data_IF_186771153288
#
_entry.id   IF_186771153288
#
_cell.length_a   1.000
_cell.length_b   1.000
_cell.length_c   1.000
_cell.angle_alpha   90.00
_cell.angle_beta   90.00
_cell.angle_gamma   90.00
#
_symmetry.space_group_name_H-M   'P 1'
#
loop_
_entity.id
_entity.type
_entity.pdbx_description
1 polymer ?
#
# COMPACT_ATOMS: atom_id res chain seq x y z
N UNK A 1 -36.99 -34.30 -43.81
CA UNK A 1 -37.67 -33.29 -44.44
C UNK A 1 -38.33 -32.54 -43.62
N UNK A 2 -37.78 -31.22 -43.51
CA UNK A 2 -37.58 -29.72 -42.57
C UNK A 2 -37.88 -30.32 -41.01
N UNK A 3 -37.30 -29.29 -39.96
CA UNK A 3 -36.68 -27.65 -40.32
C UNK A 3 -36.25 -27.74 -38.90
N UNK A 4 -34.91 -26.45 -38.79
CA UNK A 4 -34.50 -25.95 -37.97
C UNK A 4 -34.10 -25.88 -36.66
N UNK A 5 -32.60 -25.62 -36.38
CA UNK A 5 -32.43 -24.24 -35.87
C UNK A 5 -32.37 -23.94 -34.45
N UNK A 6 -30.88 -24.27 -33.77
CA UNK A 6 -30.88 -22.70 -32.85
C UNK A 6 -29.15 -23.09 -32.77
N UNK A 7 -28.79 -22.17 -32.63
CA UNK A 7 -26.98 -21.65 -32.90
C UNK A 7 -26.22 -21.99 -31.17
N UNK A 8 -25.55 -22.50 -31.05
CA UNK A 8 -24.60 -22.68 -30.20
C UNK A 8 -23.98 -21.05 -30.33
N UNK A 9 -24.64 -20.50 -29.61
CA UNK A 9 -24.55 -18.61 -29.31
C UNK A 9 -22.98 -18.29 -28.35
N UNK A 10 -22.48 -19.28 -27.65
CA UNK A 10 -21.10 -19.86 -27.31
C UNK A 10 -20.10 -19.69 -28.05
N UNK A 11 -19.37 -18.70 -28.95
CA UNK A 11 -18.36 -18.62 -29.75
C UNK A 11 -17.33 -18.53 -28.54
N UNK A 12 -16.44 -19.79 -28.77
CA UNK A 12 -15.51 -19.50 -27.74
C UNK A 12 -14.55 -18.73 -27.67
N UNK A 13 -14.65 -17.48 -26.50
CA UNK A 13 -13.86 -16.54 -26.46
C UNK A 13 -12.09 -16.86 -26.61
N UNK A 14 -11.47 -16.65 -27.70
CA UNK A 14 -10.07 -16.58 -27.79
C UNK A 14 -9.72 -16.45 -26.21
N UNK A 15 -9.06 -17.54 -25.83
CA UNK A 15 -7.95 -18.14 -24.79
C UNK A 15 -6.81 -16.28 -24.65
N UNK A 16 -7.49 -15.48 -24.22
CA UNK A 16 -6.67 -14.20 -24.34
C UNK A 16 -5.54 -14.67 -23.17
N UNK A 17 -4.01 -14.32 -23.71
CA UNK A 17 -3.09 -14.74 -23.48
C UNK A 17 -2.66 -14.28 -21.27
N UNK A 18 -2.80 -14.85 -20.98
CA UNK A 18 -3.14 -14.38 -19.66
C UNK A 18 -1.72 -13.51 -19.26
N UNK A 19 -2.06 -12.30 -19.60
CA UNK A 19 -0.82 -11.11 -19.55
C UNK A 19 -0.90 -10.57 -17.36
N UNK A 20 -0.10 -10.16 -17.45
CA UNK A 20 -0.20 -9.01 -16.39
C UNK A 20 -1.52 -7.94 -16.29
N UNK A 21 -1.94 -8.32 -15.36
CA UNK A 21 -2.48 -6.77 -15.32
C UNK A 21 -2.64 -5.11 -15.34
N UNK A 22 -1.76 -4.50 -16.33
CA UNK A 22 -1.18 -3.35 -15.85
C UNK A 22 -1.92 -2.06 -15.41
N UNK A 23 -2.85 -2.04 -14.98
CA UNK A 23 -3.56 -1.39 -14.16
C UNK A 23 -3.01 -1.52 -12.81
N UNK A 24 -2.24 -2.39 -12.30
CA UNK A 24 -1.92 -2.69 -11.16
C UNK A 24 -0.74 -2.10 -10.98
N UNK A 25 0.16 -2.23 -12.05
CA UNK A 25 1.32 -1.57 -12.20
C UNK A 25 1.08 0.18 -12.43
N UNK A 26 0.28 0.57 -13.25
CA UNK A 26 -0.06 2.11 -13.16
C UNK A 26 -0.46 2.34 -11.86
N UNK A 27 -1.28 2.04 -10.81
CA UNK A 27 -1.28 2.16 -9.89
C UNK A 27 -0.30 2.49 -9.12
N UNK A 28 0.53 1.24 -8.69
CA UNK A 28 1.58 1.09 -8.13
C UNK A 28 2.79 1.95 -8.36
N UNK A 29 2.60 2.54 -9.69
CA UNK A 29 4.06 3.62 -9.88
C UNK A 29 2.90 5.03 -9.21
N UNK A 30 1.77 5.66 -10.04
CA UNK A 30 1.43 6.65 -9.28
C UNK A 30 1.43 6.93 -7.67
N UNK A 31 1.74 5.59 -7.12
CA UNK A 31 1.76 5.24 -5.40
C UNK A 31 2.93 5.69 -5.26
N UNK A 32 4.17 5.35 -5.98
CA UNK A 32 5.49 5.78 -5.61
C UNK A 32 5.74 6.85 -5.88
N UNK A 33 4.95 7.49 -7.14
CA UNK A 33 4.92 9.14 -7.18
C UNK A 33 4.38 9.84 -6.30
N UNK A 34 3.97 9.75 -5.48
CA UNK A 34 2.74 10.47 -4.62
C UNK A 34 3.54 9.83 -3.00
N UNK A 35 4.15 8.77 -2.47
CA UNK A 35 4.68 8.87 -1.56
C UNK A 35 6.03 9.63 -1.80
N UNK A 36 6.75 9.68 -2.79
CA UNK A 36 7.85 11.28 -3.10
C UNK A 36 7.11 12.28 -2.74
N UNK A 37 6.59 12.97 -3.39
CA UNK A 37 5.97 14.08 -3.51
C UNK A 37 5.34 14.51 -1.92
N UNK A 38 4.95 13.81 -1.63
CA UNK A 38 4.59 13.71 -0.11
C UNK A 38 5.28 13.79 0.79
N UNK A 39 6.36 13.02 0.89
CA UNK A 39 7.78 12.94 1.64
C UNK A 39 8.40 14.24 1.17
N UNK A 40 8.46 14.94 0.53
CA UNK A 40 9.06 16.54 0.56
C UNK A 40 8.10 17.36 1.06
N UNK A 41 9.25 18.08 2.30
CA UNK A 41 8.70 19.28 3.13
C UNK A 41 8.13 20.39 1.86
N UNK A 42 7.05 21.59 2.43
CA UNK A 42 6.56 22.11 1.51
C UNK A 42 6.42 22.58 0.37
N UNK A 43 6.31 21.13 -0.36
CA UNK A 43 6.14 20.92 -1.69
C UNK A 43 4.65 21.32 -1.74
N UNK A 44 4.40 22.51 -2.69
CA UNK A 44 2.65 22.81 -3.39
C UNK A 44 1.90 21.35 -4.35
N UNK A 45 3.14 20.53 -4.80
CA UNK A 45 2.48 19.51 -5.19
C UNK A 45 1.85 18.33 -4.80
N UNK A 46 2.31 18.73 -3.31
CA UNK A 46 1.35 17.84 -2.09
C UNK A 46 -0.12 17.58 -2.38
N UNK A 47 -0.43 19.08 -2.31
CA UNK A 47 -1.75 19.15 -2.76
C UNK A 47 -2.55 19.07 -3.94
N UNK A 48 -1.51 18.07 -4.75
CA UNK A 48 -2.50 17.35 -5.95
C UNK A 48 -2.72 16.22 -5.68
N UNK A 49 -2.08 15.91 -4.87
CA UNK A 49 -1.78 14.32 -4.72
C UNK A 49 -2.97 13.56 -3.55
N UNK A 50 -3.27 11.92 -3.39
CA UNK A 50 -4.51 11.54 -3.32
C UNK A 50 -5.18 11.55 -1.79
N UNK A 51 -3.46 12.12 -0.93
CA UNK A 51 -3.88 12.44 0.82
C UNK A 51 -4.95 13.71 0.53
N UNK A 52 -4.78 14.51 -0.51
CA UNK A 52 -5.39 16.06 -0.59
C UNK A 52 -6.67 16.10 -0.82
N UNK A 53 -7.22 14.66 -1.13
CA UNK A 53 -8.54 14.39 -2.15
C UNK A 53 -9.26 12.78 -1.24
N UNK A 54 -8.37 12.67 -0.86
CA UNK A 54 -9.28 11.36 -0.32
C UNK A 54 -9.05 11.44 1.53
N UNK A 55 -9.40 10.72 1.87
CA UNK A 55 -8.86 10.50 3.67
C UNK A 55 -8.12 8.92 3.79
N UNK A 56 -7.93 8.47 2.66
CA UNK A 56 -6.83 7.68 2.13
C UNK A 56 -5.29 7.85 1.85
N UNK A 57 -4.21 7.44 1.80
CA UNK A 57 -3.31 7.77 0.63
C UNK A 57 -2.82 6.68 -0.03
N UNK A 58 -1.56 6.88 -0.80
CA UNK A 58 -0.58 5.71 -1.36
C UNK A 58 -0.43 4.46 -0.82
N UNK A 59 -0.06 4.82 0.57
CA UNK A 59 0.39 3.43 1.67
C UNK A 59 -0.77 2.54 1.11
N UNK A 60 -2.15 2.43 1.41
CA UNK A 60 -3.53 1.75 1.25
C UNK A 60 -3.43 1.47 -0.39
N UNK A 61 -3.07 1.84 -1.35
CA UNK A 61 -3.00 1.52 -2.63
C UNK A 61 -2.06 0.58 -2.48
N UNK A 62 -0.11 0.95 -2.18
CA UNK A 62 0.47 0.23 -2.05
C UNK A 62 0.54 -1.30 -1.43
N UNK A 63 -0.18 -0.89 -0.23
CA UNK A 63 -0.51 -2.04 0.52
C UNK A 63 -1.76 -3.48 0.16
N UNK A 64 -2.62 -2.82 -0.62
CA UNK A 64 -3.89 -3.38 -1.17
C UNK A 64 -3.39 -3.81 -2.51
N UNK A 65 -2.82 -3.70 -3.51
CA UNK A 65 -2.20 -3.91 -4.87
C UNK A 65 -0.68 -4.87 -4.61
N UNK A 66 -0.37 -4.88 -3.28
CA UNK A 66 0.70 -5.89 -2.86
C UNK A 66 0.47 -7.11 -2.86
N UNK A 67 -1.21 -7.09 -1.64
CA UNK A 67 -1.86 -8.20 -1.14
C UNK A 67 -2.18 -9.17 -2.77
N UNK A 68 -2.78 -8.15 -3.80
CA UNK A 68 -3.54 -9.09 -4.81
C UNK A 68 -2.48 -9.13 -6.09
N UNK A 69 -1.22 -8.24 -6.14
CA UNK A 69 -0.12 -8.92 -6.99
C UNK A 69 0.86 -10.30 -5.41
N UNK A 70 0.76 -10.36 -4.80
CA UNK A 70 1.26 -11.58 -3.91
C UNK A 70 -0.27 -12.87 -4.79
N UNK A 71 -1.31 -12.56 -4.29
CA UNK A 71 -2.31 -13.67 -4.23
C UNK A 71 -2.11 -13.90 -6.14
N UNK A 72 -2.13 -13.81 -6.54
CA UNK A 72 -1.95 -13.66 -8.52
C UNK A 72 -1.19 -14.69 -8.67
N UNK A 73 0.15 -14.09 -7.96
CA UNK A 73 1.82 -14.62 -8.59
C UNK A 73 1.80 -16.11 -7.51
N UNK A 74 1.34 -15.93 -6.64
CA UNK A 74 1.69 -17.40 -5.78
C UNK A 74 0.61 -17.85 -5.59
N UNK A 75 -0.52 -17.61 -5.66
CA UNK A 75 -1.62 -18.27 -6.18
C UNK A 75 -1.02 -19.58 -6.82
N UNK A 76 -0.89 -18.63 -8.16
CA UNK A 76 -0.83 -19.75 -9.26
C UNK A 76 0.53 -21.20 -9.26
N UNK A 77 1.87 -20.19 -8.65
CA UNK A 77 2.92 -20.93 -7.85
C UNK A 77 2.19 -22.28 -6.83
N UNK A 78 0.95 -21.91 -6.38
CA UNK A 78 0.27 -22.99 -5.10
C UNK A 78 -0.06 -23.98 -5.76
N UNK A 79 -1.31 -24.12 -6.84
CA UNK A 79 -1.70 -24.76 -7.55
C UNK A 79 -0.86 -24.99 -8.46
N UNK A 80 0.25 -24.71 -9.08
CA UNK A 80 1.22 -25.74 -10.81
C UNK A 80 2.48 -26.41 -9.86
N UNK A 81 2.65 -25.75 -8.61
CA UNK A 81 3.75 -26.09 -7.89
C UNK A 81 3.81 -26.40 -6.64
N UNK A 82 2.86 -26.46 -6.00
CA UNK A 82 2.71 -27.12 -4.30
C UNK A 82 3.14 -25.89 -3.36
N UNK A 83 2.71 -26.42 -2.41
CA UNK A 83 2.29 -25.30 -0.92
C UNK A 83 4.33 -24.91 -0.93
N UNK A 84 4.78 -25.91 -0.76
CA UNK A 84 6.30 -25.57 -0.24
C UNK A 84 6.69 -24.84 -1.22
N UNK A 85 6.82 -25.43 -2.58
CA UNK A 85 7.15 -24.47 -3.50
C UNK A 85 7.31 -23.00 -3.63
N UNK A 86 5.79 -22.95 -3.45
CA UNK A 86 4.80 -21.22 -3.43
C UNK A 86 5.57 -20.67 -2.25
N UNK A 87 5.51 -21.28 -1.09
CA UNK A 87 6.38 -20.64 0.15
C UNK A 87 7.74 -20.36 -0.11
N UNK A 88 8.98 -21.41 -0.30
CA UNK A 88 10.11 -20.64 -0.86
C UNK A 88 9.90 -19.57 -1.67
N UNK A 89 9.47 -19.53 -2.83
CA UNK A 89 9.15 -18.59 -3.48
C UNK A 89 8.81 -17.05 -2.93
N UNK A 90 8.16 -16.86 -1.74
CA UNK A 90 7.66 -15.87 -0.57
C UNK A 90 8.95 -15.48 -0.31
N UNK A 91 8.84 -16.74 0.66
CA UNK A 91 10.50 -16.29 1.25
C UNK A 91 11.82 -15.51 0.51
N UNK A 92 11.86 -16.15 -0.96
CA UNK A 92 12.67 -15.58 -1.42
C UNK A 92 12.68 -14.10 -1.54
N UNK A 93 11.43 -13.64 -1.85
CA UNK A 93 10.93 -12.32 -2.12
C UNK A 93 11.37 -11.44 -0.67
N UNK A 94 11.15 -12.26 0.54
CA UNK A 94 11.02 -11.99 1.82
C UNK A 94 12.95 -11.45 1.70
N UNK A 95 13.58 -11.96 1.77
CA UNK A 95 14.95 -11.88 1.78
C UNK A 95 15.05 -10.80 0.93
N UNK A 96 14.61 -11.10 -0.57
CA UNK A 96 15.17 -9.50 -1.10
C UNK A 96 14.49 -8.45 -0.91
N UNK A 97 13.64 -8.29 0.05
CA UNK A 97 13.53 -7.16 0.23
C UNK A 97 14.03 -6.65 1.62
N UNK A 98 14.72 -7.76 2.23
CA UNK A 98 15.33 -7.90 3.63
C UNK A 98 17.04 -6.86 3.30
N UNK A 99 17.01 -7.55 2.89
CA UNK A 99 18.58 -7.01 1.95
C UNK A 99 18.48 -5.43 1.29
N UNK A 100 17.34 -5.28 0.50
CA UNK A 100 16.75 -3.69 -0.17
C UNK A 100 16.50 -2.75 0.95
N UNK A 101 15.62 -2.84 1.46
CA UNK A 101 15.63 -2.24 3.24
C UNK A 101 17.20 -2.48 3.83
N UNK A 102 18.22 -3.06 4.61
CA UNK A 102 18.66 -3.16 4.74
C UNK A 102 20.48 -1.83 4.32
N UNK A 103 20.36 -2.14 2.83
CA UNK A 103 20.85 -1.52 1.96
C UNK A 103 20.40 0.20 1.88
N UNK A 104 18.71 0.24 1.66
CA UNK A 104 18.55 1.65 1.61
C UNK A 104 18.90 2.17 2.99
N UNK A 105 18.45 1.51 4.22
CA UNK A 105 18.97 1.98 5.22
C UNK A 105 20.73 2.32 6.00
N UNK A 106 21.27 1.96 5.24
CA UNK A 106 22.72 2.70 5.88
C UNK A 106 22.57 3.57 4.34
N UNK A 107 22.44 3.51 2.74
CA UNK A 107 22.44 4.64 2.24
C UNK A 107 21.81 5.75 2.91
N UNK A 108 20.55 5.65 3.49
CA UNK A 108 19.83 6.70 4.07
C UNK A 108 20.35 7.29 5.32
N UNK A 109 21.20 6.40 6.24
CA UNK A 109 21.70 6.88 7.27
C UNK A 109 23.15 7.75 7.54
N UNK A 110 23.94 7.10 6.04
CA UNK A 110 25.09 7.97 5.75
C UNK A 110 24.56 8.82 4.85
N UNK A 111 23.36 9.04 4.40
CA UNK A 111 23.17 10.59 3.48
C UNK A 111 22.60 11.55 4.46
N UNK A 112 22.26 10.73 5.71
CA UNK A 112 21.41 12.01 6.90
C UNK A 112 23.34 12.43 7.90
N UNK A 113 24.03 11.37 7.92
CA UNK A 113 25.00 11.94 8.72
C UNK A 113 26.15 12.55 7.85
N UNK A 114 26.18 12.46 6.66
CA UNK A 114 26.89 13.56 5.61
C UNK A 114 26.47 14.74 6.01
N UNK A 115 25.06 15.18 5.40
CA UNK A 115 24.41 16.38 5.87
C UNK A 115 24.39 17.16 7.08
N UNK A 116 24.32 15.81 8.32
CA UNK A 116 24.69 17.14 9.65
C UNK A 116 25.84 17.41 9.90
N UNK A 117 26.98 16.83 9.26
CA UNK A 117 28.20 16.93 9.27
C UNK A 117 28.48 18.85 8.23
N UNK A 118 27.68 18.50 6.79
CA UNK A 118 28.02 19.67 6.13
C UNK A 118 27.35 21.07 6.24
N UNK A 119 25.89 20.74 6.50
CA UNK A 119 24.93 21.75 6.55
C UNK A 119 24.95 22.36 7.85
N UNK A 120 25.52 21.61 8.82
CA UNK A 120 25.85 22.16 10.69
C UNK A 120 24.69 22.53 11.54
N UNK A 121 23.42 21.93 10.69
CA UNK A 121 21.84 21.80 11.14
C UNK A 121 21.56 20.30 11.66
N UNK A 122 21.54 20.60 13.45
CA UNK A 122 21.65 19.56 13.99
C UNK A 122 20.52 19.00 13.80
N UNK A 123 19.30 19.65 13.86
CA UNK A 123 17.48 19.02 13.72
C UNK A 123 17.81 18.16 13.06
N UNK A 124 18.40 18.23 11.85
CA UNK A 124 18.07 17.03 10.19
C UNK A 124 18.05 15.88 11.20
N UNK A 125 19.34 15.66 12.15
CA UNK A 125 19.32 13.82 12.49
C UNK A 125 17.61 13.60 13.41
N UNK A 126 17.39 14.12 13.83
CA UNK A 126 15.84 14.28 14.94
C UNK A 126 14.74 14.30 13.49
N UNK A 127 14.65 15.48 13.01
CA UNK A 127 13.67 15.38 11.88
C UNK A 127 13.95 13.84 11.14
N UNK A 128 14.93 13.29 10.76
CA UNK A 128 14.65 12.28 10.48
C UNK A 128 14.57 10.84 10.89
N UNK A 129 14.72 11.07 12.62
CA UNK A 129 14.78 10.08 13.18
C UNK A 129 16.20 8.65 13.36
N UNK A 130 17.48 9.85 12.97
CA UNK A 130 18.95 9.35 12.88
C UNK A 130 19.34 9.73 14.30
N UNK A 131 18.92 10.48 14.95
CA UNK A 131 19.83 10.94 16.42
C UNK A 131 19.94 9.74 17.15
N UNK A 132 19.42 8.56 17.28
CA UNK A 132 19.40 7.54 18.18
C UNK A 132 20.58 6.42 17.45
N UNK A 133 20.87 6.85 15.82
CA UNK A 133 21.70 5.67 15.23
C UNK A 133 23.10 6.22 15.42
N UNK A 134 22.91 7.89 15.52
CA UNK A 134 24.10 8.52 16.10
C UNK A 134 25.04 8.52 17.40
N UNK A 135 23.89 8.55 18.34
CA UNK A 135 23.84 8.70 19.74
C UNK A 135 24.62 6.60 20.33
N UNK A 136 23.97 5.80 19.98
CA UNK A 136 23.99 4.69 20.23
C UNK A 136 23.73 3.34 19.05
N UNK A 137 25.31 3.94 18.01
CA UNK A 137 25.20 3.02 16.79
C UNK A 137 25.32 1.41 17.05
N UNK A 138 25.75 1.08 17.88
CA UNK A 138 25.83 -0.87 18.60
C UNK A 138 24.45 -1.15 18.39
N UNK A 139 23.71 -0.06 18.85
CA UNK A 139 22.01 -0.83 19.49
C UNK A 139 21.23 0.12 18.19
N UNK A 140 21.38 0.85 17.78
CA UNK A 140 20.82 1.04 16.57
C UNK A 140 20.83 -0.04 15.42
N UNK A 141 22.20 -0.58 15.17
CA UNK A 141 22.54 -1.59 14.14
C UNK A 141 21.89 -2.60 13.84
N UNK A 142 21.93 -3.48 15.60
CA UNK A 142 21.17 -4.15 16.02
C UNK A 142 19.83 -4.12 15.56
N UNK A 143 19.32 -3.31 16.13
CA UNK A 143 17.75 -2.88 16.09
C UNK A 143 17.41 -2.43 14.66
N UNK A 144 17.58 -1.97 13.87
CA UNK A 144 17.83 -2.18 12.46
C UNK A 144 17.89 -3.76 11.75
N UNK A 145 18.93 -4.21 12.12
CA UNK A 145 18.74 -5.36 11.52
C UNK A 145 17.85 -6.36 12.17
N UNK A 146 16.94 -6.28 12.85
CA UNK A 146 16.02 -6.58 13.48
C UNK A 146 14.70 -6.01 13.17
N UNK A 147 14.99 -5.30 12.31
CA UNK A 147 13.60 -4.73 12.42
C UNK A 147 13.13 -3.83 12.82
N UNK A 148 13.51 -3.18 14.04
CA UNK A 148 12.41 -2.69 14.81
C UNK A 148 13.43 -1.33 14.76
N UNK A 149 14.52 -0.84 14.64
CA UNK A 149 14.46 0.64 14.48
C UNK A 149 13.77 0.82 13.28
N UNK A 150 13.02 1.75 12.90
CA UNK A 150 12.39 2.03 11.93
C UNK A 150 12.11 3.87 11.56
N UNK A 151 13.79 4.57 10.67
CA UNK A 151 13.48 5.82 10.58
C UNK A 151 12.65 6.21 9.37
N UNK A 152 12.59 7.53 9.69
CA UNK A 152 11.42 8.16 8.95
C UNK A 152 11.64 7.41 7.54
N UNK A 153 10.12 7.24 6.53
CA UNK A 153 10.30 6.54 5.43
C UNK A 153 10.45 5.03 5.22
N UNK A 154 10.67 4.45 5.89
CA UNK A 154 11.52 2.90 6.73
C UNK A 154 10.47 2.11 6.74
N UNK A 155 9.15 2.65 7.32
CA UNK A 155 8.48 1.85 7.90
C UNK A 155 7.26 1.15 7.06
N UNK A 156 7.60 1.14 5.78
CA UNK A 156 6.63 0.32 5.20
C UNK A 156 7.23 -0.73 4.45
N UNK A 157 8.16 -1.09 4.40
CA UNK A 157 8.80 -1.86 4.17
C UNK A 157 8.69 -3.09 5.15
N UNK A 158 9.58 -3.11 6.99
CA UNK A 158 8.74 -3.64 7.64
C UNK A 158 7.90 -4.43 7.49
N UNK A 159 6.81 -3.64 7.13
CA UNK A 159 5.38 -4.47 7.62
C UNK A 159 4.89 -5.51 6.25
N UNK A 160 5.12 -4.57 5.30
CA UNK A 160 5.40 -5.58 4.22
C UNK A 160 6.00 -7.17 4.17
N UNK A 161 6.97 -7.13 4.22
CA UNK A 161 8.03 -8.34 4.74
C UNK A 161 7.19 -9.13 6.00
N UNK A 162 6.56 -8.44 6.45
CA UNK A 162 5.69 -9.36 7.99
C UNK A 162 4.67 -9.96 6.65
N UNK A 163 3.75 -9.26 6.14
CA UNK A 163 2.33 -9.41 5.65
C UNK A 163 2.98 -11.34 4.64
N UNK A 164 4.23 -10.52 3.88
CA UNK A 164 4.58 -11.62 2.35
C UNK A 164 4.99 -13.25 3.58
N UNK A 165 5.72 -12.38 4.73
CA UNK A 165 6.15 -13.98 5.77
C UNK A 165 5.27 -14.42 6.02
N UNK A 166 3.74 -13.85 6.85
CA UNK A 166 2.62 -15.13 6.83
C UNK A 166 1.98 -14.94 5.66
N UNK A 167 2.06 -14.89 4.62
CA UNK A 167 1.22 -15.40 3.12
C UNK A 167 0.83 -16.61 2.82
N UNK A 168 1.95 -17.27 2.89
CA UNK A 168 1.84 -19.03 3.21
C UNK A 168 0.18 -19.65 3.48
N UNK A 169 0.39 -19.27 4.69
CA UNK A 169 -1.00 -19.54 5.65
C UNK A 169 -1.97 -18.91 4.90
N UNK A 170 -2.00 -17.68 4.97
CA UNK A 170 -2.82 -16.67 4.14
C UNK A 170 -3.30 -17.47 2.58
N UNK A 171 -1.93 -17.48 1.84
CA UNK A 171 -2.58 -18.47 0.77
C UNK A 171 -3.33 -20.07 0.96
N UNK A 172 -3.06 -20.80 2.12
CA UNK A 172 -3.82 -21.86 2.05
C UNK A 172 -5.28 -21.79 2.56
N UNK A 173 -5.19 -20.72 3.74
CA UNK A 173 -6.69 -19.93 4.38
C UNK A 173 -7.87 -19.83 2.60
N UNK A 174 -7.35 -19.25 1.80
CA UNK A 174 -7.48 -18.77 0.72
C UNK A 174 -7.72 -19.89 -0.14
N UNK A 175 -7.08 -20.96 -0.33
CA UNK A 175 -7.16 -22.06 -1.36
C UNK A 175 -8.61 -22.91 -1.01
N UNK A 176 -8.68 -22.64 0.83
CA UNK A 176 -9.75 -23.50 0.78
C UNK A 176 -10.96 -22.94 0.94
N UNK A 177 -10.98 -21.78 1.45
CA UNK A 177 -12.03 -20.42 1.43
C UNK A 177 -11.89 -19.12 1.23
N UNK A 178 -12.43 -18.46 0.45
CA UNK A 178 -12.04 -17.38 0.03
C UNK A 178 -12.57 -16.37 1.47
N UNK A 179 -13.62 -16.76 2.07
CA UNK A 179 -14.39 -15.85 3.44
C UNK A 179 -13.16 -16.20 4.76
N UNK A 180 -13.03 -17.37 4.92
CA UNK A 180 -12.01 -17.71 5.85
C UNK A 180 -10.89 -16.94 6.75
N UNK A 181 -9.66 -16.27 5.19
CA UNK A 181 -8.70 -15.26 5.71
C UNK A 181 -9.57 -14.21 5.98
N UNK A 182 -10.59 -13.74 5.41
CA UNK A 182 -11.19 -12.33 5.85
C UNK A 182 -11.75 -12.35 6.92
N UNK A 183 -12.40 -13.48 7.69
CA UNK A 183 -12.80 -13.25 8.72
C UNK A 183 -12.15 -13.47 9.96
N UNK A 184 -10.93 -14.19 9.79
CA UNK A 184 -9.95 -13.87 10.92
C UNK A 184 -9.07 -12.62 10.93
N UNK A 185 -8.68 -12.33 9.53
CA UNK A 185 -7.89 -10.50 9.24
C UNK A 185 -8.91 -9.73 10.01
N UNK A 186 -10.49 -9.70 9.96
CA UNK A 186 -11.01 -8.79 10.62
C UNK A 186 -11.27 -8.88 11.87
N UNK A 187 -11.35 -10.12 12.51
CA UNK A 187 -11.26 -10.43 13.95
C UNK A 187 -9.94 -9.66 14.71
N UNK A 188 -8.86 -9.78 14.17
CA UNK A 188 -7.27 -9.47 14.73
C UNK A 188 -7.81 -7.86 13.88
N UNK A 189 -8.01 -7.33 13.41
CA UNK A 189 -8.33 -5.87 13.33
C UNK A 189 -9.75 -5.25 14.59
N UNK A 190 -10.17 -5.52 14.59
CA UNK A 190 -11.66 -5.21 15.30
C UNK A 190 -10.91 -5.73 17.05
N UNK A 191 -10.00 -6.89 17.45
CA UNK A 191 -9.55 -6.67 18.73
C UNK A 191 -8.16 -5.85 18.62
N UNK A 192 -7.68 -5.14 17.48
CA UNK A 192 -6.74 -4.23 17.75
C UNK A 192 -7.42 -3.15 18.08
N UNK A 193 -8.31 -2.62 17.41
CA UNK A 193 -8.81 -1.45 17.83
C UNK A 193 -9.70 -1.37 19.23
N UNK A 194 -10.00 -3.06 19.81
CA UNK A 194 -10.49 -2.59 20.99
C UNK A 194 -9.38 -2.92 22.28
N UNK A 195 -8.33 -3.36 22.48
CA UNK A 195 -7.59 -3.25 23.08
C UNK A 195 -6.43 -2.61 23.26
N UNK A 196 -6.06 -2.14 21.69
CA UNK A 196 -4.80 -1.13 21.30
C UNK A 196 -3.59 -1.62 21.11
N UNK A 197 -3.62 -3.30 20.67
CA UNK A 197 -2.91 -3.86 20.13
C UNK A 197 -1.76 -3.37 19.49
N UNK A 198 -0.36 -2.57 19.73
CA UNK A 198 0.39 -2.27 18.86
C UNK A 198 2.22 -3.12 19.27
N UNK A 199 2.73 -3.27 18.32
CA UNK A 199 3.65 -3.93 18.58
C UNK A 199 4.83 -2.59 18.64
N UNK A 200 5.95 -2.61 18.94
CA UNK A 200 7.10 -1.67 19.76
C UNK A 200 8.24 -1.83 18.96
N UNK A 201 8.81 -0.04 18.48
CA UNK A 201 9.78 -0.11 18.00
C UNK A 201 10.84 0.43 19.04
N UNK A 202 12.08 0.71 18.66
CA UNK A 202 13.23 0.82 19.03
C UNK A 202 13.34 2.75 18.38
N UNK A 203 13.43 3.95 19.29
CA UNK A 203 13.65 4.20 20.44
C UNK A 203 12.89 3.95 21.47
N UNK A 204 12.61 3.59 23.34
CA UNK A 204 11.54 4.37 23.61
C UNK A 204 10.45 3.19 23.86
N UNK A 205 10.48 2.26 23.31
CA UNK A 205 9.39 1.25 23.03
C UNK A 205 8.44 2.26 22.56
N UNK A 206 8.34 3.32 21.15
CA UNK A 206 7.42 4.42 20.55
C UNK A 206 6.45 2.77 19.84
N UNK A 207 5.61 3.29 19.44
CA UNK A 207 4.66 2.10 18.31
C UNK A 207 5.22 2.11 17.18
N UNK A 208 4.69 1.16 16.35
CA UNK A 208 4.83 1.14 14.89
C UNK A 208 3.91 2.18 14.00
N UNK A 209 4.82 3.14 13.32
CA UNK A 209 3.57 3.99 12.81
C UNK A 209 3.08 3.04 11.75
N UNK A 210 3.14 2.30 11.15
CA UNK A 210 2.62 1.46 10.72
C UNK A 210 2.08 -0.36 11.25
N UNK A 211 0.73 -0.05 12.30
CA UNK A 211 0.66 -1.24 13.16
C UNK A 211 0.34 -2.54 12.24
N UNK A 212 1.24 -3.57 12.09
CA UNK A 212 0.87 -4.87 11.31
C UNK A 212 -0.33 -6.07 11.80
N UNK A 213 -0.75 -5.41 12.42
CA UNK A 213 -2.35 -6.14 13.52
C UNK A 213 -3.41 -6.00 12.43
N UNK A 214 -3.54 -4.37 12.31
CA UNK A 214 -4.47 -3.76 11.63
C UNK A 214 -4.07 -3.62 10.01
N UNK A 215 -3.09 -3.14 9.16
CA UNK A 215 -2.93 -2.99 7.83
C UNK A 215 -2.76 -4.30 7.22
N UNK A 216 -2.71 -5.70 7.88
CA UNK A 216 -2.94 -6.91 7.34
C UNK A 216 -4.47 -6.91 6.80
N UNK A 217 -5.42 -6.25 7.44
CA UNK A 217 -6.61 -6.80 7.28
C UNK A 217 -6.74 -6.24 5.72
N UNK A 218 -6.06 -4.62 4.89
CA UNK A 218 -5.98 -4.23 3.80
C UNK A 218 -5.29 -4.95 2.81
N UNK A 219 -4.38 -5.58 3.40
CA UNK A 219 -3.50 -6.76 2.61
C UNK A 219 -4.27 -7.61 2.06
N UNK A 220 -5.07 -8.79 3.38
CA UNK A 220 -5.95 -10.04 2.52
C UNK A 220 -7.21 -9.27 2.35
N UNK A 221 -7.75 -8.44 1.89
CA UNK A 221 -9.04 -7.63 1.10
C UNK A 221 -8.19 -8.19 -0.46
N UNK A 222 -7.36 -6.98 -0.77
CA UNK A 222 -6.28 -7.34 -1.69
C UNK A 222 -5.93 -8.54 -2.01
N UNK A 223 -5.48 -9.65 -1.22
CA UNK A 223 -5.25 -10.63 -1.63
C UNK A 223 -6.37 -11.40 -1.79
N UNK A 224 -7.23 -11.49 -1.20
CA UNK A 224 -8.79 -11.90 -1.54
C UNK A 224 -9.49 -11.76 -2.69
N UNK A 225 -9.33 -10.61 -3.39
CA UNK A 225 -9.42 -10.35 -4.68
C UNK A 225 -8.89 -10.47 -5.52
N UNK A 226 -7.21 -10.59 -5.52
CA UNK A 226 -6.53 -11.21 -6.66
C UNK A 226 -6.65 -12.80 -6.50
N UNK A 227 -7.06 -13.60 -5.34
CA UNK A 227 -6.92 -14.86 -5.59
C UNK A 227 -8.16 -14.97 -6.43
N UNK A 228 -9.57 -14.25 -6.26
CA UNK A 228 -10.99 -14.58 -6.16
C UNK A 228 -11.13 -14.89 -7.92
N UNK A 229 -10.04 -14.57 -8.92
CA UNK A 229 -10.45 -15.15 -10.56
C UNK A 229 -9.97 -16.26 -10.67
N UNK A 230 -9.03 -16.67 -9.76
CA UNK A 230 -8.66 -18.58 -9.91
C UNK A 230 -9.33 -19.43 -8.93
N UNK A 231 -9.86 -18.91 -7.72
CA UNK A 231 -10.93 -19.63 -7.14
C UNK A 231 -12.46 -20.25 -7.65
N UNK A 232 -12.89 -20.98 -8.05
CA UNK A 232 -14.03 -21.86 -9.03
C UNK A 232 -15.17 -21.10 -7.35
N UNK A 233 -14.70 -20.63 -6.21
CA UNK A 233 -15.66 -20.04 -5.43
C UNK A 233 -16.40 -18.83 -5.76
N UNK A 234 -17.39 -18.88 -5.56
CA UNK A 234 -18.49 -17.07 -5.90
C UNK A 234 -17.26 -16.26 -4.45
N UNK A 235 -17.11 -15.18 -5.64
CA UNK A 235 -17.02 -14.32 -4.36
C UNK A 235 -18.27 -13.11 -3.93
N UNK A 236 -18.86 -13.01 -2.76
CA UNK A 236 -20.43 -11.93 -2.75
C UNK A 236 -19.79 -11.26 -2.99
N UNK A 237 -18.31 -10.35 -2.67
CA UNK A 237 -18.10 -8.97 -2.15
C UNK A 237 -17.69 -7.99 -3.78
N UNK A 238 -17.72 -8.65 -4.57
CA UNK A 238 -17.63 -7.50 -5.95
C UNK A 238 -18.74 -7.29 -6.58
N UNK A 239 -20.03 -7.40 -6.53
CA UNK A 239 -20.88 -7.05 -7.40
C UNK A 239 -20.62 -5.71 -8.33
N UNK A 240 -21.91 -5.44 -9.19
CA UNK A 240 -21.77 -4.18 -9.98
C UNK A 240 -22.44 -3.33 -9.15
N UNK A 241 -23.30 -3.93 -8.34
CA UNK A 241 -24.25 -3.10 -7.12
C UNK A 241 -23.28 -1.78 -6.53
N UNK A 242 -22.38 -2.31 -5.97
CA UNK A 242 -21.56 -1.37 -5.18
C UNK A 242 -20.77 -0.08 -6.14
N UNK A 243 -21.01 -0.31 -7.20
CA UNK A 243 -19.91 0.74 -8.03
C UNK A 243 -20.99 2.38 -7.89
N UNK A 244 -22.19 1.89 -7.85
CA UNK A 244 -22.88 3.74 -7.38
C UNK A 244 -22.69 4.24 -6.22
N UNK A 245 -22.87 3.28 -4.89
CA UNK A 245 -22.24 3.61 -3.54
C UNK A 245 -20.81 3.86 -3.42
N UNK A 246 -19.76 3.22 -4.08
CA UNK A 246 -18.76 3.78 -3.95
C UNK A 246 -18.43 5.01 -4.78
N UNK A 247 -18.67 5.43 -5.81
CA UNK A 247 -18.88 6.59 -6.75
C UNK A 247 -19.55 7.93 -5.74
N UNK A 248 -20.67 7.89 -5.26
CA UNK A 248 -21.16 8.54 -4.15
C UNK A 248 -19.95 8.87 -2.59
N UNK A 249 -19.46 7.79 -2.36
CA UNK A 249 -18.34 8.16 -0.93
C UNK A 249 -17.48 8.88 -1.68
N UNK A 250 -16.78 8.60 -2.58
CA UNK A 250 -15.61 9.18 -3.13
C UNK A 250 -15.64 10.47 -3.50
N UNK A 251 -17.08 10.76 -4.04
CA UNK A 251 -17.16 12.35 -4.23
C UNK A 251 -17.54 12.87 -3.18
N UNK A 252 -18.41 12.20 -2.10
CA UNK A 252 -18.54 12.89 -0.63
C UNK A 252 -17.15 13.25 0.37
N UNK A 253 -15.85 11.95 0.40
CA UNK A 253 -15.05 12.42 0.59
C UNK A 253 -14.73 13.23 0.18
N UNK A 254 -14.15 13.00 -1.04
CA UNK A 254 -13.27 14.34 -1.71
C UNK A 254 -13.67 15.58 -1.63
N UNK A 255 -14.89 16.16 -0.92
CA UNK A 255 -15.58 17.46 -0.63
C UNK A 255 -14.92 17.85 0.46
N UNK A 256 -15.09 16.51 1.46
CA UNK A 256 -14.65 16.80 2.97
C UNK A 256 -13.10 16.74 3.23
N UNK A 257 -12.52 16.15 1.97
CA UNK A 257 -11.07 16.45 2.41
C UNK A 257 -10.47 17.67 1.57
N UNK A 258 -10.92 18.17 0.36
CA UNK A 258 -10.63 19.27 -0.04
C UNK A 258 -11.30 20.07 0.96
N UNK A 259 -12.00 20.35 1.98
CA UNK A 259 -12.45 21.40 2.57
C UNK A 259 -11.99 21.40 3.50
N UNK A 260 -10.92 19.85 4.52
CA UNK A 260 -10.54 19.86 5.16
C UNK A 260 -8.65 20.58 4.83
N UNK A 261 -8.69 20.28 3.62
CA UNK A 261 -6.90 20.71 2.62
C UNK A 261 -7.24 22.39 2.67
N UNK A 262 -8.54 22.74 2.17
CA UNK A 262 -8.53 24.65 2.22
C UNK A 262 -8.49 24.99 3.62
N UNK A 263 -8.94 24.65 4.25
CA UNK A 263 -9.11 24.83 5.79
C UNK A 263 -7.52 24.93 6.83
N UNK A 264 -6.43 24.19 6.32
CA UNK A 264 -5.19 24.22 7.19
C UNK A 264 -4.40 25.02 6.19
N UNK A 265 -5.05 25.58 5.21
CA UNK A 265 -3.95 26.73 4.42
C UNK A 265 -5.08 27.91 4.64
N UNK A 266 -5.96 28.25 5.03
CA UNK A 266 -7.01 29.66 5.22
C UNK A 266 -8.35 28.73 6.37
N UNK A 267 -7.35 29.19 7.61
CA UNK A 267 -8.45 28.97 8.94
C UNK A 267 -9.84 29.62 9.01
N UNK A 268 -10.02 30.26 7.81
CA UNK A 268 -11.39 31.37 7.75
C UNK A 268 -12.49 30.02 7.14
N UNK A 269 -11.97 29.20 5.88
CA UNK A 269 -12.70 27.99 5.42
C UNK A 269 -13.13 27.09 6.28
N UNK A 270 -14.37 26.52 5.85
CA UNK A 270 -15.41 26.02 7.10
C UNK A 270 -14.01 24.56 6.62
N UNK A 271 -13.75 23.90 7.79
CA UNK A 271 -13.92 22.51 8.23
C UNK A 271 -14.79 21.82 8.32
N UNK A 272 -15.04 21.19 7.18
CA UNK A 272 -16.96 20.28 7.03
C UNK A 272 -16.76 18.96 7.76
N UNK A 273 -17.45 18.51 9.26
CA UNK A 273 -17.55 17.82 9.55
C UNK A 273 -16.25 16.99 10.50
N UNK A 274 -15.23 18.55 10.40
CA UNK A 274 -13.85 17.47 10.90
C UNK A 274 -13.56 17.10 12.89
N UNK A 275 -14.50 17.78 13.21
CA UNK A 275 -14.25 17.61 14.35
C UNK A 275 -15.13 16.07 15.25
N UNK A 276 -15.87 15.53 13.65
CA UNK A 276 -16.87 14.50 14.28
C UNK A 276 -16.14 13.36 13.54
N UNK A 277 -15.78 13.68 12.50
CA UNK A 277 -15.44 12.24 11.36
C UNK A 277 -13.51 12.41 11.79
N UNK A 278 -12.97 13.31 12.43
CA UNK A 278 -11.29 13.42 12.41
C UNK A 278 -10.50 11.95 13.50
N UNK A 279 -11.31 11.77 13.95
CA UNK A 279 -11.31 10.07 15.38
C UNK A 279 -11.42 9.12 14.53
N UNK A 280 -12.18 9.23 13.42
CA UNK A 280 -12.00 7.70 12.45
C UNK A 280 -11.59 8.15 11.18
N UNK A 281 -10.70 9.37 10.91
CA UNK A 281 -10.01 8.98 10.02
C UNK A 281 -8.35 9.58 10.00
N UNK A 282 -7.78 10.18 11.33
CA UNK A 282 -6.65 10.54 11.45
C UNK A 282 -5.51 9.32 11.85
N UNK A 283 -6.47 8.65 12.50
CA UNK A 283 -5.17 6.90 13.10
C UNK A 283 -4.87 6.43 11.93
N UNK A 284 -3.96 6.44 11.26
CA UNK A 284 -3.19 6.02 10.00
C UNK A 284 -2.94 4.68 10.84
N UNK A 285 -2.22 5.07 11.74
CA UNK A 285 -1.73 4.14 12.15
C UNK A 285 -1.84 2.47 12.40
N UNK A 286 -3.12 2.59 13.06
CA UNK A 286 -4.55 1.56 13.62
C UNK A 286 -5.55 1.04 11.91
N UNK A 287 -5.27 1.91 10.30
CA UNK A 287 -6.10 2.37 9.70
C UNK A 287 -7.23 2.12 9.95
N UNK A 288 -7.57 3.52 10.19
CA UNK A 288 -9.05 4.14 10.66
C UNK A 288 -10.07 3.82 9.83
N UNK A 289 -11.33 3.11 9.93
CA UNK A 289 -12.11 2.55 9.91
C UNK A 289 -13.21 3.29 8.58
N UNK A 290 -12.75 4.70 8.92
CA UNK A 290 -13.12 5.40 7.62
C UNK A 290 -12.12 5.81 6.54
N UNK A 291 -10.75 5.71 6.62
CA UNK A 291 -9.89 5.67 5.69
C UNK A 291 -10.01 4.43 5.00
N UNK A 292 -10.52 2.90 5.83
CA UNK A 292 -10.34 2.05 4.94
C UNK A 292 -11.66 1.89 3.99
N UNK A 293 -12.92 2.45 4.37
CA UNK A 293 -14.05 2.77 3.63
C UNK A 293 -14.01 3.66 2.24
N UNK A 294 -13.12 5.11 2.60
CA UNK A 294 -12.49 5.56 1.71
C UNK A 294 -11.38 5.11 0.73
N UNK A 295 -10.85 4.14 0.80
CA UNK A 295 -9.43 3.47 0.35
C UNK A 295 -10.30 2.80 -0.79
N UNK A 296 -11.52 1.66 -0.20
CA UNK A 296 -12.10 0.56 -0.69
C UNK A 296 -13.21 1.13 -1.61
N UNK A 297 -13.89 1.97 -1.52
CA UNK A 297 -14.76 3.18 -2.73
C UNK A 297 -13.80 3.32 -4.07
N UNK A 298 -12.66 4.20 -3.37
CA UNK A 298 -11.67 4.76 -4.69
C UNK A 298 -11.54 3.61 -5.66
N UNK A 299 -10.72 2.10 -4.98
CA UNK A 299 -10.43 1.26 -5.50
C UNK A 299 -11.44 0.68 -6.33
N UNK A 300 -12.47 0.06 -5.54
CA UNK A 300 -13.89 -0.06 -6.38
C UNK A 300 -14.16 1.16 -7.86
N UNK A 301 -14.27 2.24 -7.35
CA UNK A 301 -14.41 3.64 -8.50
C UNK A 301 -13.53 3.17 -9.41
N UNK A 302 -11.89 3.38 -9.45
CA UNK A 302 -10.93 3.14 -9.93
C UNK A 302 -11.09 2.12 -10.85
N UNK A 303 -11.16 0.69 -10.27
CA UNK A 303 -11.59 -0.30 -11.07
C UNK A 303 -12.41 -0.83 -12.23
N UNK A 304 -13.53 0.24 -11.75
CA UNK A 304 -14.81 0.49 -12.54
C UNK A 304 -14.62 1.36 -13.85
N UNK A 305 -13.68 2.81 -13.70
CA UNK A 305 -13.02 3.38 -14.38
C UNK A 305 -12.17 3.38 -15.51
N UNK A 306 -11.27 2.62 -14.58
CA UNK A 306 -10.16 2.13 -15.78
C UNK A 306 -9.96 0.21 -15.92
N UNK A 307 -10.85 0.32 -16.92
CA UNK A 307 -10.96 -0.89 -17.61
C UNK A 307 -9.63 -1.62 -18.42
N UNK A 308 -9.53 -2.48 -18.37
CA UNK A 308 -7.83 -3.92 -18.38
C UNK A 308 -7.58 -3.15 -19.95
N UNK A 309 -8.51 -3.22 -20.61
CA UNK A 309 -8.27 -2.30 -21.88
C UNK A 309 -8.17 -0.97 -22.40
N UNK A 310 -7.87 -0.28 -21.43
CA UNK A 310 -8.71 1.28 -21.65
C UNK A 310 -7.58 2.09 -22.49
N UNK A 311 -8.04 2.85 -23.10
CA UNK A 311 -6.47 3.54 -23.89
C UNK A 311 -5.82 4.23 -23.37
N UNK A 312 -5.73 4.78 -21.95
CA UNK A 312 -5.24 5.55 -20.92
C UNK A 312 -3.92 4.89 -20.81
N UNK A 313 -3.89 3.32 -20.68
CA UNK A 313 -2.69 2.58 -20.37
C UNK A 313 -1.85 2.69 -21.68
N UNK A 314 -2.20 3.07 -22.37
CA UNK A 314 -1.37 2.91 -24.29
C UNK A 314 -0.32 4.46 -23.82
N UNK A 315 -0.97 5.29 -23.15
CA UNK A 315 -0.26 7.07 -23.40
C UNK A 315 1.01 6.77 -22.85
N UNK A 316 1.85 7.80 -23.35
CA UNK A 316 3.32 7.45 -22.87
C UNK A 316 3.61 7.89 -21.08
N UNK A 317 2.84 8.91 -20.86
CA UNK A 317 2.74 8.86 -19.15
C UNK A 317 2.35 8.26 -18.44
N UNK A 318 1.39 6.96 -18.80
CA UNK A 318 0.63 6.07 -18.52
C UNK A 318 1.86 5.19 -17.84
N UNK A 319 2.21 4.89 -19.39
CA UNK A 319 3.66 3.89 -19.42
C UNK A 319 4.82 4.31 -18.59
N UNK A 320 5.42 5.36 -18.47
CA UNK A 320 5.94 6.01 -17.53
C UNK A 320 5.74 5.36 -16.11
N UNK A 321 4.68 5.28 -15.32
CA UNK A 321 4.24 5.03 -14.19
C UNK A 321 4.62 3.37 -14.39
N UNK A 322 3.95 2.81 -15.35
CA UNK A 322 3.79 1.55 -15.30
C UNK A 322 4.79 1.03 -15.24
N UNK A 323 5.60 1.16 -15.54
CA UNK A 323 7.52 0.92 -15.49
C UNK A 323 7.62 1.33 -13.96
N UNK A 324 7.13 2.31 -13.67
CA UNK A 324 7.85 2.63 -12.56
C UNK A 324 7.30 1.49 -11.32
N UNK A 325 5.94 1.23 -11.29
CA UNK A 325 5.20 -0.02 -10.59
C UNK A 325 6.04 -1.03 -10.89
N UNK A 326 6.21 -1.23 -12.35
CA UNK A 326 6.89 -3.01 -12.50
C UNK A 326 8.01 -3.05 -11.70
N UNK A 327 8.80 -2.11 -11.59
CA UNK A 327 10.44 -1.77 -10.97
C UNK A 327 10.25 -1.51 -9.54
N UNK A 328 9.11 -1.43 -8.62
CA UNK A 328 8.88 -0.63 -7.43
C UNK A 328 9.41 -0.40 -6.70
N UNK A 329 10.34 -1.58 -5.98
CA UNK A 329 11.11 -1.93 -5.63
C UNK A 329 12.77 -0.82 -5.73
N UNK A 330 13.17 -0.97 -6.74
CA UNK A 330 13.94 0.13 -7.08
C UNK A 330 13.78 1.71 -7.46
N UNK A 331 12.60 2.13 -7.43
CA UNK A 331 12.15 2.85 -7.54
C UNK A 331 11.69 3.73 -6.33
N UNK A 332 11.07 2.59 -5.24
CA UNK A 332 10.91 3.10 -3.80
C UNK A 332 12.02 3.51 -3.18
N UNK A 333 13.21 2.61 -3.21
CA UNK A 333 14.30 2.60 -2.92
C UNK A 333 15.16 4.21 -3.11
N UNK A 334 14.80 4.36 -4.53
CA UNK A 334 15.75 5.71 -5.33
C UNK A 334 14.87 6.67 -4.34
N UNK A 335 13.46 6.71 -4.76
CA UNK A 335 12.96 7.67 -3.92
C UNK A 335 12.84 8.50 -2.47
N UNK A 336 13.17 7.70 -1.56
CA UNK A 336 13.29 7.81 -0.46
C UNK A 336 14.66 8.42 -0.28
N UNK A 337 15.74 7.89 -1.35
CA UNK A 337 17.22 8.48 -0.80
C UNK A 337 17.08 10.32 -2.11
N UNK A 338 16.04 9.93 -2.76
CA UNK A 338 16.05 11.35 -3.35
C UNK A 338 15.34 12.44 -2.34
N UNK A 339 14.63 12.25 -1.73
CA UNK A 339 13.32 12.92 -0.85
C UNK A 339 14.88 13.20 -0.18
N UNK A 340 15.45 12.82 0.50
CA UNK A 340 16.56 13.08 1.72
C UNK A 340 17.23 14.10 0.92
N UNK A 341 17.55 13.71 -0.66
CA UNK A 341 18.62 15.01 -1.19
C UNK A 341 17.90 15.96 -1.28
N UNK A 342 16.51 16.14 -1.98
CA UNK A 342 15.56 17.16 -2.50
C UNK A 342 15.92 17.98 -0.96
N UNK A 343 15.41 17.57 0.27
CA UNK A 343 15.16 18.00 1.25
C UNK A 343 16.70 18.65 1.74
N UNK A 344 17.72 18.29 1.53
CA UNK A 344 19.16 18.96 1.76
C UNK A 344 18.89 20.49 0.87
N UNK A 345 18.62 19.84 -0.67
CA UNK A 345 18.75 21.43 -1.31
C UNK A 345 17.68 22.23 -1.31
N UNK A 346 16.63 22.02 -0.43
CA UNK A 346 15.53 22.88 -0.46
C UNK A 346 15.52 23.65 0.94
N UNK A 347 16.36 23.20 1.70
CA UNK A 347 16.33 23.56 2.72
C UNK A 347 18.14 24.88 3.10
#
# INVERSE_FOLDING_TARGET
MFARTKASLYGAAPEQRAGRDLRLDLFRGLSLLFIFIDHIPNNVLSYMTLHSIAFSDAAEVFVFISGFAAATVYGKALERQGPIAAAGHIYRRVWQLYVAHIFTFVLFAAAICYATLTVQNQTYSEDFGIDNFIDEPQVAIIKALLLQYQPQFLDILPIYMIFLGIFPVVLLLLRRSLLLPLIVSAAIYLLTWRFGWQPHSYPDDESWYFNPLAWQFLFVIGATAGYAPYSQQPLPLLGAWLVPPAIAIVAVVAVLSVSWTIHSVNESFPALLFQELSPYVQDKSNLAPLRLISFLALAVTAAHVVGRNAQILRRPLAQLFIRCGQHSLQVFCLGILLSVLGQMVLT
#
